data_IF_661338591815
#
_entry.id   IF_661338591815
#
_cell.length_a   1.000
_cell.length_b   1.000
_cell.length_c   1.000
_cell.angle_alpha   90.00
_cell.angle_beta   90.00
_cell.angle_gamma   90.00
#
_symmetry.space_group_name_H-M   'P 1'
#
loop_
_entity.id
_entity.type
_entity.pdbx_description
1 polymer ?
#
# COMPACT_ATOMS: atom_id res chain seq x y z
N UNK A 1 -0.05 23.33 0.16
CA UNK A 1 1.08 22.33 0.32
C UNK A 1 0.40 21.10 -0.23
N UNK A 2 -0.05 20.17 -1.14
CA UNK A 2 -0.36 18.97 -1.03
C UNK A 2 0.80 18.15 -0.48
N UNK A 3 -0.20 16.84 0.37
CA UNK A 3 0.34 16.59 1.00
C UNK A 3 0.83 15.16 0.12
N UNK A 4 1.78 14.56 -0.50
CA UNK A 4 2.24 12.71 -0.56
C UNK A 4 1.01 12.18 -1.29
N UNK A 5 -0.17 12.26 -0.36
CA UNK A 5 -1.56 11.29 0.01
C UNK A 5 -2.52 11.94 -1.43
N UNK A 6 -1.77 13.39 -2.00
CA UNK A 6 -3.18 13.71 -3.05
C UNK A 6 -2.61 13.25 -4.15
N UNK A 7 -1.53 12.67 -4.40
CA UNK A 7 -0.69 12.18 -5.58
C UNK A 7 -1.23 10.70 -5.91
N UNK A 8 -1.89 9.99 -4.89
CA UNK A 8 -2.15 8.13 -5.00
C UNK A 8 -3.48 8.14 -5.44
N UNK A 9 -3.45 7.49 -6.29
CA UNK A 9 -4.71 7.00 -7.04
C UNK A 9 -5.00 5.92 -7.72
N UNK A 10 -6.00 5.37 -8.25
CA UNK A 10 -6.11 4.30 -9.12
C UNK A 10 -6.01 4.58 -10.57
N UNK A 11 -4.23 4.31 -10.58
CA UNK A 11 -3.69 4.17 -12.20
C UNK A 11 -2.66 4.75 -12.19
N UNK A 12 -1.86 5.49 -10.97
CA UNK A 12 -0.75 5.96 -10.68
C UNK A 12 0.29 5.04 -10.65
N UNK A 13 1.14 5.05 -11.14
CA UNK A 13 2.85 4.34 -10.81
C UNK A 13 3.27 4.43 -9.77
N UNK A 14 3.39 3.87 -8.82
CA UNK A 14 4.34 3.45 -7.44
C UNK A 14 5.37 2.10 -6.98
N UNK A 15 5.91 2.32 -6.19
CA UNK A 15 6.91 1.69 -5.94
C UNK A 15 7.18 1.23 -4.60
N UNK A 16 6.71 -0.49 -3.99
CA UNK A 16 6.79 -0.77 -2.89
C UNK A 16 8.20 -1.72 -2.81
N UNK A 17 7.85 -1.98 -1.51
CA UNK A 17 9.16 -2.65 -1.21
C UNK A 17 8.03 -4.58 -1.26
N UNK A 18 8.80 -5.31 -1.66
CA UNK A 18 8.00 -6.73 -1.90
C UNK A 18 8.52 -7.92 -2.44
N UNK A 19 8.74 -8.92 -1.64
CA UNK A 19 8.92 -10.24 -1.96
C UNK A 19 8.08 -11.78 -1.80
N UNK A 20 8.00 -11.97 -2.58
CA UNK A 20 7.38 -13.96 -2.77
C UNK A 20 8.12 -14.74 -2.26
N UNK A 21 9.19 -14.65 -2.08
CA UNK A 21 9.99 -15.27 -1.06
C UNK A 21 9.85 -15.50 0.33
N UNK A 22 8.97 -16.13 1.04
CA UNK A 22 9.23 -16.05 2.46
C UNK A 22 10.04 -16.42 3.20
N UNK A 23 11.41 -16.79 3.04
CA UNK A 23 12.69 -16.46 3.33
C UNK A 23 13.29 -15.59 3.32
N UNK A 24 13.08 -14.15 2.70
CA UNK A 24 13.27 -13.02 2.80
C UNK A 24 12.96 -12.25 3.82
N UNK A 25 13.63 -11.64 4.38
CA UNK A 25 12.93 -10.88 6.16
C UNK A 25 12.84 -9.57 5.34
N UNK A 26 11.17 -9.09 5.98
CA UNK A 26 10.85 -7.51 5.33
C UNK A 26 11.53 -6.59 4.83
N UNK A 27 12.56 -6.33 6.17
CA UNK A 27 13.64 -5.24 5.80
C UNK A 27 14.58 -4.85 5.06
N UNK A 28 14.49 -6.41 3.95
CA UNK A 28 15.52 -6.54 2.99
C UNK A 28 14.70 -6.81 1.28
N UNK A 29 12.90 -6.53 1.90
CA UNK A 29 12.56 -6.73 0.39
C UNK A 29 12.75 -5.69 -0.69
N UNK A 30 13.24 -6.17 -1.73
CA UNK A 30 13.24 -5.26 -3.26
C UNK A 30 12.50 -4.26 -3.30
N UNK A 31 12.80 -3.38 -3.77
CA UNK A 31 11.78 -2.71 -4.66
C UNK A 31 10.99 -2.83 -6.04
N UNK A 32 9.58 -2.67 -5.72
CA UNK A 32 9.14 -3.27 -7.10
C UNK A 32 8.19 -2.25 -7.21
N UNK A 33 7.98 -2.25 -8.67
CA UNK A 33 7.31 -1.16 -9.34
C UNK A 33 5.81 -1.55 -9.30
N UNK A 34 5.05 -0.87 -9.81
CA UNK A 34 3.25 -1.33 -10.01
C UNK A 34 2.97 -0.30 -10.05
N UNK A 35 1.13 -0.71 -10.05
CA UNK A 35 0.49 0.67 -10.72
C UNK A 35 -1.13 -0.12 -9.47
N UNK A 36 -1.74 1.16 -9.03
CA UNK A 36 -2.83 1.24 -8.20
C UNK A 36 -3.29 0.78 -9.00
N UNK A 37 -4.73 -0.21 -8.72
CA UNK A 37 -5.59 -0.91 -9.45
C UNK A 37 -7.16 -0.56 -8.81
N UNK A 38 -7.03 -0.54 -7.48
CA UNK A 38 -7.99 0.00 -6.47
C UNK A 38 -8.09 0.58 -5.55
N UNK A 39 -8.55 1.02 -5.09
CA UNK A 39 -8.94 1.91 -4.21
C UNK A 39 -9.58 0.85 -2.92
N UNK A 40 -9.41 0.21 -1.73
CA UNK A 40 -10.51 0.23 -0.51
C UNK A 40 -10.57 0.81 0.63
N UNK A 41 -11.50 1.51 0.26
CA UNK A 41 -11.81 1.98 1.66
C UNK A 41 -12.15 1.14 3.00
N UNK A 42 -11.44 0.97 3.71
CA UNK A 42 -11.99 -0.42 4.60
C UNK A 42 -13.20 0.73 5.51
N UNK A 43 -14.06 0.05 5.40
CA UNK A 43 -15.62 0.19 6.07
C UNK A 43 -15.66 0.38 7.47
N UNK A 44 -14.64 1.11 8.24
CA UNK A 44 -14.41 1.49 9.64
C UNK A 44 -13.72 2.53 10.05
N UNK A 45 -13.74 3.38 9.62
CA UNK A 45 -13.20 4.98 10.24
C UNK A 45 -14.31 5.70 11.19
N UNK A 46 -14.62 4.35 11.87
CA UNK A 46 -15.55 4.70 13.59
C UNK A 46 -13.93 4.24 13.71
N UNK A 47 -13.49 5.74 14.40
CA UNK A 47 -12.76 6.16 15.35
C UNK A 47 -11.59 4.50 15.84
N UNK A 48 -11.22 3.82 15.40
CA UNK A 48 -10.12 2.39 15.82
C UNK A 48 -9.67 2.74 17.09
N UNK A 49 -9.47 3.75 17.47
CA UNK A 49 -9.02 4.13 18.81
C UNK A 49 -9.98 4.03 20.31
N UNK A 50 -11.27 4.45 19.58
CA UNK A 50 -12.74 3.89 20.20
C UNK A 50 -12.86 2.18 20.47
N UNK A 51 -12.50 1.36 19.43
CA UNK A 51 -12.15 0.13 20.49
C UNK A 51 -10.98 -0.60 20.46
N UNK A 52 -10.23 0.07 20.72
CA UNK A 52 -8.54 -0.44 20.92
C UNK A 52 -8.26 -1.22 19.91
N UNK A 53 -8.10 -1.05 18.23
CA UNK A 53 -7.90 -1.12 17.01
C UNK A 53 -6.80 -1.42 16.40
N UNK A 54 -6.39 -0.37 16.94
CA UNK A 54 -4.55 0.68 16.80
C UNK A 54 -4.36 -0.96 15.93
N UNK A 55 -4.27 -1.79 15.97
CA UNK A 55 -3.91 -2.99 15.37
C UNK A 55 -4.38 -3.76 13.89
N UNK A 56 -5.18 -2.97 13.96
CA UNK A 56 -6.07 -3.12 12.37
C UNK A 56 -6.07 -2.27 11.41
N UNK A 57 -4.75 -1.43 11.33
CA UNK A 57 -4.49 -0.70 10.11
C UNK A 57 -4.72 -0.94 8.61
N UNK A 58 -5.98 -0.08 8.30
CA UNK A 58 -6.83 -0.50 6.96
C UNK A 58 -5.53 -0.36 5.91
N UNK A 59 -5.20 -1.10 4.47
CA UNK A 59 -5.13 -1.30 4.04
C UNK A 59 -5.65 -1.01 2.73
N UNK A 60 -5.25 0.49 2.39
CA UNK A 60 -6.04 1.09 0.96
C UNK A 60 -5.79 1.13 -0.22
N UNK A 61 -5.17 0.72 -0.41
CA UNK A 61 -4.36 -0.13 -1.80
C UNK A 61 -4.57 -1.15 -2.60
N UNK A 62 -5.05 -1.42 -3.63
CA UNK A 62 -4.44 -2.78 -4.32
C UNK A 62 -3.37 -1.72 -5.55
N UNK A 63 -2.32 -2.78 -5.41
CA UNK A 63 -0.68 -2.41 -6.36
C UNK A 63 -0.64 -3.64 -7.42
N UNK A 64 -1.28 -3.61 -8.40
CA UNK A 64 -0.38 -5.02 -9.26
C UNK A 64 0.94 -4.60 -9.77
N UNK A 65 1.85 -5.45 -9.39
CA UNK A 65 3.26 -5.30 -9.59
C UNK A 65 3.51 -5.39 -11.00
N UNK A 66 4.52 -5.31 -11.62
CA UNK A 66 5.13 -5.61 -13.10
C UNK A 66 5.35 -7.17 -12.98
N UNK A 67 5.83 -7.34 -12.28
CA UNK A 67 6.03 -9.26 -12.09
C UNK A 67 4.80 -9.85 -11.99
N UNK A 68 3.66 -9.05 -11.97
CA UNK A 68 2.18 -9.66 -12.46
C UNK A 68 1.29 -9.98 -10.67
N UNK A 69 2.05 -9.88 -9.63
CA UNK A 69 1.71 -9.67 -8.04
C UNK A 69 0.74 -8.73 -7.81
N UNK A 70 -0.15 -9.15 -7.03
CA UNK A 70 -1.46 -8.47 -6.60
C UNK A 70 -1.03 -8.34 -5.05
N UNK A 71 -0.85 -6.96 -4.57
CA UNK A 71 -0.01 -6.67 -3.35
C UNK A 71 -1.21 -5.49 -2.75
N UNK A 72 -1.70 -5.59 -1.00
CA UNK A 72 -2.44 -4.80 -0.70
C UNK A 72 -1.46 -3.48 0.24
N UNK A 73 -1.15 -2.38 0.31
CA UNK A 73 -0.66 -1.44 0.72
C UNK A 73 -1.12 -0.64 1.31
N UNK A 74 -0.68 0.02 2.76
CA UNK A 74 -1.35 1.70 2.56
C UNK A 74 -0.02 2.88 2.30
N UNK A 75 -0.39 3.90 2.39
CA UNK A 75 0.04 5.36 2.16
C UNK A 75 1.41 5.20 2.38
N UNK A 76 1.79 5.03 3.42
CA UNK A 76 3.52 4.49 4.32
C UNK A 76 4.38 3.63 3.83
N UNK A 77 3.03 2.60 2.60
CA UNK A 77 4.08 1.65 2.01
C UNK A 77 4.63 1.42 0.25
N UNK A 78 4.04 3.18 -0.36
CA UNK A 78 3.59 2.70 -1.49
C UNK A 78 5.09 4.98 -1.66
N UNK A 79 5.73 4.38 -2.52
CA UNK A 79 6.25 6.09 -3.00
C UNK A 79 5.46 6.40 -4.15
N UNK A 80 5.07 6.95 -5.06
CA UNK A 80 4.66 7.47 -6.12
C UNK A 80 5.97 7.50 -7.32
N UNK A 81 5.72 6.74 -8.44
CA UNK A 81 6.75 7.20 -9.32
C UNK A 81 6.41 8.69 -10.14
N UNK A 82 7.58 9.59 -10.16
CA UNK A 82 7.50 10.65 -11.00
C UNK A 82 7.13 10.53 -12.62
#
# INVERSE_FOLDING_TARGET
>A
MASASDRLAVGSRVTTRYSADPDVPEDKWPPKSGKIVDEYQAAAESDASDFGRDWAIAKHWAVMLDDGALVFRDDDEIEPEN
#
